data_IF_091176861303
#
_entry.id   IF_091176861303
#
_cell.length_a   1.000
_cell.length_b   1.000
_cell.length_c   1.000
_cell.angle_alpha   90.00
_cell.angle_beta   90.00
_cell.angle_gamma   90.00
#
_symmetry.space_group_name_H-M   'P 1'
#
loop_
_entity.id
_entity.type
_entity.pdbx_description
1 polymer ?
#
# COMPACT_ATOMS: atom_id res chain seq x y z
N UNK A 1 7.24 16.20 -20.09
CA UNK A 1 6.78 14.75 -19.09
C UNK A 1 4.69 15.23 -20.43
N UNK A 2 4.08 14.52 -19.86
CA UNK A 2 2.91 14.85 -19.78
C UNK A 2 1.97 15.35 -19.43
N UNK A 3 0.74 15.98 -19.56
CA UNK A 3 -0.08 17.16 -19.18
C UNK A 3 -0.20 16.47 -17.51
N UNK A 4 -0.44 15.34 -17.51
CA UNK A 4 -0.65 14.78 -16.33
C UNK A 4 0.46 14.09 -15.91
N UNK A 5 0.82 13.68 -14.52
CA UNK A 5 2.14 13.81 -13.78
C UNK A 5 2.67 15.01 -13.26
N UNK A 6 2.06 15.65 -12.69
CA UNK A 6 2.99 17.03 -12.00
C UNK A 6 3.38 16.72 -10.41
N UNK A 7 4.29 16.73 -10.11
CA UNK A 7 4.29 16.42 -8.72
C UNK A 7 4.59 17.93 -8.10
N UNK A 8 4.30 18.52 -8.72
CA UNK A 8 3.91 20.51 -7.67
C UNK A 8 2.21 20.40 -7.90
N UNK A 9 1.64 21.42 -7.39
CA UNK A 9 -0.15 21.37 -7.68
C UNK A 9 -0.44 23.25 -6.67
N UNK A 10 -0.80 23.85 -7.85
CA UNK A 10 -0.87 25.16 -7.81
C UNK A 10 -2.20 24.89 -8.53
N UNK A 11 -3.40 26.62 -7.73
CA UNK A 11 -4.21 26.90 -8.64
C UNK A 11 -4.64 26.50 -10.05
N UNK A 12 -3.04 26.95 -10.95
CA UNK A 12 -2.32 27.08 -12.56
C UNK A 12 -2.72 25.56 -13.01
N UNK A 13 -2.16 24.53 -12.12
CA UNK A 13 -1.92 23.61 -12.71
C UNK A 13 -3.45 22.87 -12.72
N UNK A 14 -3.92 22.79 -11.19
CA UNK A 14 -5.38 22.29 -10.77
C UNK A 14 -6.01 22.83 -12.44
N UNK A 15 -6.45 24.14 -12.54
CA UNK A 15 -6.87 24.64 -13.73
C UNK A 15 -6.67 24.02 -14.93
N UNK A 16 -5.52 24.04 -15.49
CA UNK A 16 -5.15 23.45 -16.61
C UNK A 16 -5.53 21.67 -17.20
N UNK A 17 -5.02 20.98 -15.92
CA UNK A 17 -5.22 19.67 -15.59
C UNK A 17 -7.06 19.41 -15.73
N UNK A 18 -7.73 19.74 -14.98
CA UNK A 18 -9.49 20.03 -15.11
C UNK A 18 -9.51 20.33 -16.51
N UNK A 19 -9.50 21.12 -16.97
CA UNK A 19 -9.81 21.88 -18.75
C UNK A 19 -9.44 20.63 -19.30
N UNK A 20 -7.70 20.12 -19.48
CA UNK A 20 -7.65 18.57 -20.30
C UNK A 20 -8.28 17.64 -19.54
N UNK A 21 -9.08 17.49 -18.39
CA UNK A 21 -9.47 16.28 -18.31
C UNK A 21 -10.95 16.34 -18.78
N UNK A 22 -11.23 17.48 -18.73
CA UNK A 22 -12.77 17.63 -19.47
C UNK A 22 -13.01 16.71 -21.03
N UNK A 23 -12.03 17.43 -21.80
CA UNK A 23 -11.40 16.80 -23.21
C UNK A 23 -11.51 15.76 -23.13
N UNK A 24 -11.04 15.26 -22.35
CA UNK A 24 -10.48 13.19 -22.28
C UNK A 24 -11.52 12.73 -22.22
N UNK A 25 -12.02 11.70 -23.31
CA UNK A 25 -13.12 11.14 -23.73
C UNK A 25 -13.02 9.42 -22.92
N UNK A 26 -12.17 8.49 -22.95
CA UNK A 26 -11.68 7.35 -22.43
C UNK A 26 -10.40 7.11 -21.59
N UNK A 27 -9.85 7.91 -21.45
CA UNK A 27 -8.94 7.85 -20.11
C UNK A 27 -9.14 8.77 -18.75
N UNK A 28 -10.07 9.29 -18.53
CA UNK A 28 -10.70 10.07 -17.42
C UNK A 28 -9.95 9.19 -16.09
N UNK A 29 -10.41 8.14 -15.65
CA UNK A 29 -9.81 7.22 -14.60
C UNK A 29 -8.76 7.65 -14.57
N UNK A 30 -7.63 6.86 -15.81
CA UNK A 30 -6.07 6.60 -15.93
C UNK A 30 -5.38 7.94 -15.57
N UNK A 31 -5.77 9.06 -16.10
CA UNK A 31 -5.38 10.09 -15.92
C UNK A 31 -5.50 10.92 -14.30
N UNK A 32 -6.60 10.83 -14.00
CA UNK A 32 -6.86 11.15 -12.18
C UNK A 32 -5.90 9.90 -11.69
N UNK A 33 -6.20 8.52 -12.00
CA UNK A 33 -5.14 7.64 -11.36
C UNK A 33 -3.66 8.24 -11.20
N UNK A 34 -3.36 8.72 -12.41
CA UNK A 34 -1.68 8.90 -12.54
C UNK A 34 -1.50 10.02 -11.95
N UNK A 35 -2.16 11.24 -12.32
CA UNK A 35 -2.03 12.22 -11.12
C UNK A 35 -2.00 12.19 -10.39
N UNK A 36 -3.13 11.43 -9.22
CA UNK A 36 -2.64 11.60 -7.92
C UNK A 36 -1.70 10.69 -7.37
N UNK A 37 -1.03 9.59 -8.18
CA UNK A 37 0.63 8.63 -7.81
C UNK A 37 1.34 9.70 -7.88
N UNK A 38 1.29 11.05 -8.83
CA UNK A 38 2.37 11.71 -8.79
C UNK A 38 2.53 12.95 -7.54
N UNK A 39 1.29 12.80 -7.02
CA UNK A 39 0.97 14.30 -5.77
C UNK A 39 1.10 13.61 -4.19
N UNK A 40 1.12 12.20 -4.63
CA UNK A 40 1.27 11.45 -3.16
C UNK A 40 2.54 11.92 -2.10
N UNK A 41 3.71 12.30 -2.47
CA UNK A 41 4.48 12.05 -2.40
C UNK A 41 4.79 14.48 -1.30
N UNK A 42 4.02 15.10 -2.07
CA UNK A 42 3.67 16.39 -1.70
C UNK A 42 2.85 16.78 -1.46
N UNK A 43 1.88 16.57 -1.95
CA UNK A 43 0.97 16.89 -1.85
C UNK A 43 -0.93 15.42 -1.88
N UNK A 44 -0.99 14.68 -0.75
CA UNK A 44 -1.02 13.86 -0.76
C UNK A 44 -3.00 13.85 -0.62
N UNK A 45 -3.31 14.84 0.36
CA UNK A 45 -4.80 15.42 0.25
C UNK A 45 -5.32 15.80 -0.94
N UNK A 46 -4.69 16.21 -2.03
CA UNK A 46 -4.79 16.08 -3.56
C UNK A 46 -5.30 15.01 -4.40
N UNK A 47 -3.95 14.18 -3.65
CA UNK A 47 -4.01 13.32 -4.20
C UNK A 47 -5.38 12.04 -3.73
N UNK A 48 -5.65 12.43 -2.77
CA UNK A 48 -6.93 11.55 -2.39
C UNK A 48 -8.02 12.24 -3.24
N UNK A 49 -8.55 13.18 -3.31
CA UNK A 49 -9.72 13.59 -4.12
C UNK A 49 -9.52 13.06 -5.91
N UNK A 50 -8.37 12.77 -6.17
CA UNK A 50 -8.14 12.93 -7.63
C UNK A 50 -8.13 11.04 -7.51
N UNK A 51 -8.07 10.08 -6.66
CA UNK A 51 -7.65 8.59 -6.59
C UNK A 51 -9.09 8.73 -6.58
N UNK A 52 -10.06 8.97 -5.45
CA UNK A 52 -11.43 8.66 -5.49
C UNK A 52 -12.70 9.05 -6.14
N UNK A 53 -12.46 10.37 -7.22
CA UNK A 53 -12.71 10.20 -8.14
C UNK A 53 -12.23 9.47 -9.58
N UNK A 54 -11.39 9.02 -9.61
CA UNK A 54 -10.69 7.83 -10.46
C UNK A 54 -11.68 6.53 -10.00
N UNK A 55 -11.99 6.43 -9.04
CA UNK A 55 -12.79 4.90 -8.51
C UNK A 55 -14.30 5.18 -8.81
N UNK A 56 -14.61 6.54 -8.36
CA UNK A 56 -16.26 6.58 -8.94
C UNK A 56 -16.23 6.45 -10.25
N UNK A 57 -15.34 6.59 -11.23
CA UNK A 57 -15.82 5.86 -12.65
C UNK A 57 -16.04 4.58 -13.10
N UNK A 58 -15.47 3.72 -11.95
CA UNK A 58 -15.99 2.07 -12.15
C UNK A 58 -15.12 1.37 -13.08
N UNK A 59 -14.20 1.82 -13.48
CA UNK A 59 -13.07 1.26 -14.56
C UNK A 59 -12.48 0.35 -14.19
N UNK A 60 -13.11 -1.05 -14.73
CA UNK A 60 -12.49 -1.92 -14.42
C UNK A 60 -11.29 -2.42 -14.36
N UNK A 61 -10.14 -1.55 -15.03
CA UNK A 61 -8.55 -2.00 -14.90
C UNK A 61 -8.40 -0.45 -13.99
N UNK A 62 -8.41 0.35 -14.12
CA UNK A 62 -7.99 1.85 -12.93
C UNK A 62 -8.41 1.51 -11.89
N UNK A 63 -9.91 0.98 -11.32
CA UNK A 63 -10.46 1.16 -10.15
C UNK A 63 -9.08 0.19 -8.95
N UNK A 64 -8.93 -0.93 -9.25
CA UNK A 64 -8.09 -1.64 -8.69
C UNK A 64 -6.83 -0.40 -8.26
N UNK A 65 -5.88 -0.19 -9.25
CA UNK A 65 -4.76 0.49 -9.52
C UNK A 65 -5.05 2.18 -8.51
N UNK A 66 -5.94 2.84 -9.01
CA UNK A 66 -6.62 3.96 -8.23
C UNK A 66 -6.72 3.81 -6.44
N UNK A 67 -7.13 2.34 -6.23
CA UNK A 67 -7.49 2.05 -4.73
C UNK A 67 -6.05 1.82 -3.86
N UNK A 68 -4.83 0.76 -4.40
CA UNK A 68 -3.77 0.97 -4.06
C UNK A 68 -3.18 2.46 -3.54
N UNK A 69 -3.24 3.28 -4.82
CA UNK A 69 -2.94 4.46 -5.05
C UNK A 69 -3.61 5.50 -3.48
N UNK A 70 -5.04 4.67 -3.57
CA UNK A 70 -5.53 5.70 -2.25
C UNK A 70 -5.12 4.97 -0.88
N UNK A 71 -4.56 3.88 -1.19
CA UNK A 71 -4.13 3.25 0.22
C UNK A 71 -2.98 4.52 0.82
N UNK A 72 -2.25 4.32 -0.03
CA UNK A 72 -0.59 4.82 -0.34
C UNK A 72 -0.33 7.02 0.32
N UNK A 73 -1.71 7.25 -0.42
CA UNK A 73 -2.10 8.35 0.11
C UNK A 73 -2.84 8.77 1.36
N UNK A 74 -3.48 7.89 1.72
CA UNK A 74 -4.13 8.30 3.32
C UNK A 74 -2.89 7.39 4.04
N UNK A 75 -2.22 6.82 3.87
CA UNK A 75 -0.94 6.45 4.98
C UNK A 75 -0.20 7.54 4.96
N UNK A 76 0.20 8.43 3.87
CA UNK A 76 1.19 9.43 4.24
C UNK A 76 0.31 10.54 4.74
N UNK A 77 -0.91 10.69 4.63
CA UNK A 77 -1.61 11.68 5.32
C UNK A 77 -2.06 11.17 6.94
N UNK A 78 -1.48 9.90 7.69
CA UNK A 78 -1.59 9.10 8.76
C UNK A 78 -3.11 8.74 8.92
N UNK A 79 -4.09 8.41 7.51
CA UNK A 79 -4.95 8.00 7.68
C UNK A 79 -4.82 6.43 7.41
N UNK A 80 -4.54 5.46 8.39
CA UNK A 80 -4.34 4.33 8.56
C UNK A 80 -5.46 3.13 8.13
N UNK A 81 -6.83 3.50 9.20
CA UNK A 81 -7.90 3.05 8.88
C UNK A 81 -8.57 3.28 7.24
N UNK A 82 -8.70 4.78 6.75
CA UNK A 82 -8.95 4.48 5.22
C UNK A 82 -7.76 3.74 4.32
N UNK A 83 -6.71 3.77 4.94
CA UNK A 83 -5.84 2.91 3.87
C UNK A 83 -5.81 1.86 4.01
N UNK A 84 -6.49 1.13 5.09
CA UNK A 84 -6.64 -0.08 5.43
C UNK A 84 -8.05 -0.55 4.96
N UNK A 85 -8.60 0.32 4.59
CA UNK A 85 -10.39 0.09 4.18
C UNK A 85 -9.94 0.21 2.66
N UNK A 86 -8.79 1.15 2.07
CA UNK A 86 -9.24 1.01 0.42
C UNK A 86 -8.46 -0.10 0.01
N UNK A 87 -7.42 -0.81 0.72
CA UNK A 87 -6.77 -2.53 0.55
C UNK A 87 -7.90 -3.16 0.95
N UNK A 88 -8.75 -3.25 1.84
CA UNK A 88 -9.88 -4.39 1.83
C UNK A 88 -10.77 -4.47 0.68
N UNK A 89 -11.31 -3.13 0.34
CA UNK A 89 -11.90 -2.91 -1.15
C UNK A 89 -11.27 -3.68 -2.16
N UNK A 90 -10.26 -3.35 -2.07
CA UNK A 90 -9.23 -3.94 -3.15
C UNK A 90 -8.84 -5.38 -3.29
N UNK A 91 -8.75 -5.79 -2.61
CA UNK A 91 -8.57 -7.10 -2.01
C UNK A 91 -10.23 -7.96 -1.85
N UNK A 92 -11.26 -7.33 -1.99
CA UNK A 92 -12.41 -8.11 -2.00
C UNK A 92 -13.16 -7.93 -3.24
N UNK A 93 -12.10 -7.60 -4.12
CA UNK A 93 -12.30 -8.15 -6.11
C UNK A 93 -11.89 -9.20 -6.30
N UNK A 94 -12.90 -9.75 -7.20
CA UNK A 94 -12.77 -11.21 -7.65
C UNK A 94 -11.06 -11.36 -8.38
N UNK A 95 -10.66 -12.90 -7.83
CA UNK A 95 -9.04 -12.95 -8.40
C UNK A 95 -8.82 -12.43 -9.82
N UNK A 96 -9.53 -12.76 -10.61
CA UNK A 96 -9.92 -12.13 -12.36
C UNK A 96 -9.76 -10.50 -12.35
N UNK A 97 -10.05 -10.18 -11.47
CA UNK A 97 -10.57 -8.45 -11.40
C UNK A 97 -9.18 -7.83 -10.88
N UNK A 98 -8.55 -8.58 -10.07
CA UNK A 98 -7.68 -8.09 -8.99
C UNK A 98 -6.28 -8.15 -9.97
N UNK A 99 -6.28 -6.45 -10.22
CA UNK A 99 -5.03 -5.88 -11.04
C UNK A 99 -3.52 -6.44 -10.30
N UNK A 100 -2.70 -7.19 -10.72
CA UNK A 100 -1.55 -7.73 -10.29
C UNK A 100 -0.50 -6.82 -9.13
N UNK A 101 -1.12 -5.41 -9.17
CA UNK A 101 -0.14 -4.28 -8.63
C UNK A 101 -1.00 -4.20 -6.76
N UNK A 102 -2.12 -5.23 -6.50
CA UNK A 102 -2.53 -5.68 -5.23
C UNK A 102 -1.71 -6.46 -4.75
N UNK A 103 -0.85 -5.98 -4.08
CA UNK A 103 -0.27 -7.75 -3.24
C UNK A 103 -0.85 -7.57 -1.85
N UNK A 104 -1.48 -8.69 -0.87
CA UNK A 104 -1.72 -8.65 0.21
C UNK A 104 -0.57 -8.50 1.31
N UNK A 105 0.39 -8.59 0.98
CA UNK A 105 1.75 -7.98 1.82
C UNK A 105 1.75 -7.05 2.42
N UNK A 106 1.42 -5.67 1.79
CA UNK A 106 0.88 -4.07 1.43
C UNK A 106 0.10 -4.01 3.09
N UNK A 107 -1.08 -4.93 3.09
CA UNK A 107 -2.07 -4.78 3.70
C UNK A 107 -1.68 -5.84 4.81
N UNK A 108 -0.89 -6.88 4.97
CA UNK A 108 -0.43 -7.43 5.99
C UNK A 108 0.71 -7.06 7.56
N UNK A 109 1.37 -5.87 6.07
CA UNK A 109 2.83 -5.10 6.80
C UNK A 109 1.67 -3.87 7.55
N UNK A 110 0.54 -3.36 7.05
CA UNK A 110 0.12 -1.70 7.82
C UNK A 110 -0.88 -2.57 9.02
N UNK A 111 -1.59 -3.39 9.25
CA UNK A 111 -2.09 -4.47 10.29
C UNK A 111 -0.97 -4.58 10.96
N UNK A 112 0.09 -5.60 11.11
CA UNK A 112 1.39 -5.43 11.92
C UNK A 112 1.87 -4.12 12.19
N UNK A 113 2.04 -3.66 11.54
CA UNK A 113 3.12 -2.29 11.61
C UNK A 113 2.45 -1.70 12.72
N UNK A 114 1.02 -1.07 12.18
CA UNK A 114 -0.08 -0.05 13.21
C UNK A 114 -0.49 -1.34 14.28
N UNK A 115 -0.36 -2.67 14.54
CA UNK A 115 -0.80 -3.27 15.68
C UNK A 115 -2.67 -2.93 15.75
N UNK A 116 -3.48 -3.33 14.22
CA UNK A 116 -4.47 -3.07 14.08
C UNK A 116 -5.21 -4.73 14.41
N UNK A 117 -5.31 -4.75 15.78
CA UNK A 117 -6.06 -5.70 16.32
C UNK A 117 -6.95 -6.32 15.82
N UNK A 118 -8.25 -5.63 15.53
CA UNK A 118 -9.60 -5.18 15.03
C UNK A 118 -9.42 -6.32 13.33
N UNK A 119 -8.65 -5.69 12.72
CA UNK A 119 -7.97 -6.60 11.68
C UNK A 119 -7.68 -7.91 11.29
N UNK A 120 -6.96 -8.04 12.45
CA UNK A 120 -6.44 -9.41 12.59
C UNK A 120 -6.75 -11.11 12.19
N UNK A 121 -8.09 -11.15 12.09
CA UNK A 121 -8.78 -12.16 12.01
C UNK A 121 -8.24 -12.28 10.09
N UNK A 122 -8.55 -11.41 9.31
CA UNK A 122 -8.46 -11.20 8.35
C UNK A 122 -6.91 -11.14 7.48
N UNK A 123 -5.91 -10.34 8.37
CA UNK A 123 -4.37 -10.89 7.93
C UNK A 123 -4.30 -11.76 8.36
N UNK A 124 -4.50 -12.87 9.17
CA UNK A 124 -4.32 -13.85 9.47
C UNK A 124 -4.76 -14.92 8.42
N UNK A 125 -5.79 -15.11 7.92
CA UNK A 125 -6.23 -15.55 6.93
C UNK A 125 -5.65 -15.14 5.56
N UNK A 126 -4.94 -13.68 5.29
CA UNK A 126 -4.95 -13.41 3.56
C UNK A 126 -3.17 -14.19 3.76
N UNK A 127 -2.41 -13.95 5.14
CA UNK A 127 -1.46 -14.54 5.37
C UNK A 127 -0.89 -15.79 4.94
N UNK A 128 -1.81 -16.92 4.80
CA UNK A 128 -1.80 -18.14 4.45
C UNK A 128 -1.69 -18.30 3.33
N UNK A 129 -2.02 -17.84 1.95
CA UNK A 129 -2.30 -17.79 0.95
C UNK A 129 -1.19 -16.79 0.28
N UNK A 130 -0.08 -16.22 0.88
CA UNK A 130 0.70 -14.91 0.45
C UNK A 130 2.38 -16.24 0.83
N UNK A 131 2.56 -16.21 -0.68
CA UNK A 131 3.51 -17.13 -0.79
C UNK A 131 5.00 -16.68 -0.34
N UNK A 132 5.86 -17.26 0.08
CA UNK A 132 7.32 -16.91 0.46
C UNK A 132 7.98 -16.65 -0.39
N UNK A 133 8.08 -17.68 -1.79
CA UNK A 133 8.68 -17.20 -2.49
C UNK A 133 8.10 -16.13 -3.70
N UNK A 134 8.81 -15.30 -4.34
CA UNK A 134 8.78 -14.50 -5.17
C UNK A 134 9.23 -15.26 -6.76
N UNK A 135 9.00 -14.55 -7.88
CA UNK A 135 9.70 -14.93 -9.22
C UNK A 135 10.83 -15.27 -9.05
N UNK A 136 11.42 -14.40 -8.19
CA UNK A 136 13.41 -13.89 -8.05
C UNK A 136 13.76 -14.77 -6.51
N UNK A 137 12.68 -15.47 -5.60
CA UNK A 137 13.57 -15.83 -4.55
C UNK A 137 12.41 -15.14 -3.43
N UNK A 138 12.57 -15.87 -2.27
CA UNK A 138 12.58 -15.13 -1.26
C UNK A 138 12.29 -14.03 -1.50
N UNK A 139 10.89 -13.57 -0.52
CA UNK A 139 10.51 -12.05 -0.53
C UNK A 139 10.78 -11.40 0.88
N UNK A 140 11.21 -10.47 1.38
CA UNK A 140 11.81 -10.01 2.24
C UNK A 140 10.50 -9.14 2.97
N UNK A 141 9.59 -8.64 1.89
CA UNK A 141 8.73 -8.02 2.44
C UNK A 141 7.59 -8.86 3.30
N UNK A 142 7.39 -9.99 2.60
CA UNK A 142 6.49 -11.34 3.06
C UNK A 142 7.14 -11.47 4.22
N UNK A 143 8.54 -11.76 4.66
CA UNK A 143 8.68 -12.03 5.90
C UNK A 143 8.75 -10.94 6.79
N UNK A 144 8.91 -9.70 6.84
CA UNK A 144 8.49 -8.74 7.74
C UNK A 144 7.03 -8.42 7.68
N UNK A 145 6.35 -8.58 7.16
CA UNK A 145 4.58 -8.55 7.12
C UNK A 145 4.53 -9.85 8.27
N UNK A 146 4.72 -10.67 7.84
CA UNK A 146 4.41 -12.45 8.77
C UNK A 146 5.07 -12.18 9.97
N UNK A 147 6.10 -11.80 10.05
CA UNK A 147 6.53 -11.47 11.46
C UNK A 147 5.64 -10.44 12.10
N UNK A 148 5.31 -9.36 11.83
CA UNK A 148 4.75 -8.62 12.67
C UNK A 148 3.09 -8.44 13.13
N UNK A 149 2.58 -9.80 12.36
CA UNK A 149 1.20 -9.95 11.83
C UNK A 149 1.28 -11.54 13.05
N UNK A 150 1.92 -12.03 13.23
CA UNK A 150 2.28 -13.18 13.81
C UNK A 150 2.78 -12.57 15.47
N UNK A 151 3.77 -11.68 15.49
CA UNK A 151 3.97 -11.18 16.83
C UNK A 151 2.41 -10.54 17.47
N UNK A 152 2.09 -9.55 16.71
CA UNK A 152 0.29 -9.21 17.03
C UNK A 152 -0.43 -10.35 17.56
N UNK A 153 -0.43 -11.43 16.54
CA UNK A 153 -1.60 -12.39 17.18
C UNK A 153 -0.87 -13.47 18.62
N UNK A 154 0.40 -13.04 19.23
CA UNK A 154 0.90 -13.33 20.05
C UNK A 154 1.72 -15.03 19.47
N UNK A 155 1.70 -15.12 18.53
CA UNK A 155 2.50 -16.29 17.72
C UNK A 155 4.34 -16.04 18.00
N UNK A 156 5.19 -15.94 18.97
CA UNK A 156 6.09 -15.66 19.17
C UNK A 156 7.11 -16.38 18.35
N UNK A 157 7.21 -17.64 18.56
CA UNK A 157 8.27 -18.70 17.98
C UNK A 157 8.16 -18.44 16.50
N UNK A 158 6.56 -18.02 15.46
CA UNK A 158 6.79 -17.88 14.60
C UNK A 158 7.57 -16.69 14.24
N UNK A 159 6.92 -15.54 15.27
CA UNK A 159 7.66 -14.22 14.33
C UNK A 159 8.73 -14.13 14.79
N UNK A 160 9.37 -14.34 15.20
CA UNK A 160 10.95 -14.65 15.86
C UNK A 160 11.69 -15.79 14.73
N UNK A 161 11.03 -16.61 13.90
CA UNK A 161 11.45 -17.22 12.64
C UNK A 161 11.44 -16.27 11.60
N UNK A 162 10.30 -15.40 11.45
CA UNK A 162 10.32 -14.58 10.00
C UNK A 162 11.21 -13.69 10.40
N UNK A 163 11.20 -13.08 11.65
CA UNK A 163 12.04 -12.10 11.79
C UNK A 163 13.14 -12.18 11.67
N UNK A 164 14.20 -13.04 12.18
CA UNK A 164 15.13 -13.86 11.30
C UNK A 164 15.35 -13.66 10.04
N UNK A 165 14.31 -14.26 9.41
CA UNK A 165 14.16 -14.32 7.67
C UNK A 165 14.96 -12.76 6.90
N UNK A 166 13.71 -11.67 7.75
CA UNK A 166 13.93 -10.87 7.29
C UNK A 166 14.88 -9.78 8.03
N UNK A 167 15.17 -9.91 8.86
CA UNK A 167 16.69 -8.65 9.10
C UNK A 167 17.72 -8.80 7.76
N UNK A 168 18.17 -9.88 7.48
CA UNK A 168 19.48 -9.91 6.37
C UNK A 168 19.00 -8.86 5.29
N UNK A 169 17.35 -8.78 5.29
CA UNK A 169 17.38 -8.31 3.43
C UNK A 169 17.06 -6.78 3.38
N UNK A 170 16.53 -6.54 5.26
CA UNK A 170 15.75 -5.35 5.52
C UNK A 170 16.45 -3.86 5.05
N UNK A 171 18.23 -4.13 4.55
CA UNK A 171 19.16 -3.08 4.01
C UNK A 171 18.97 -2.43 2.78
N UNK A 172 17.58 -3.12 2.03
CA UNK A 172 17.98 -2.69 0.82
C UNK A 172 16.08 -3.09 0.58
N UNK A 173 15.37 -2.15 1.44
CA UNK A 173 13.67 -2.37 0.62
C UNK A 173 13.39 -0.90 1.13
N UNK A 174 13.26 -0.18 -0.25
CA UNK A 174 12.37 1.23 -0.12
C UNK A 174 11.06 0.23 -0.47
N UNK A 175 9.67 0.97 0.36
CA UNK A 175 8.70 0.61 -0.30
C UNK A 175 7.83 1.96 -0.50
N UNK A 176 6.55 1.61 -1.48
CA UNK A 176 5.91 2.80 -1.32
C UNK A 176 4.97 3.64 -0.38
N UNK A 177 4.70 2.44 0.38
CA UNK A 177 3.46 2.52 1.47
C UNK A 177 4.81 3.37 2.61
N UNK A 178 5.78 2.77 2.94
CA UNK A 178 6.89 3.63 3.74
C UNK A 178 7.33 5.23 3.61
N UNK A 179 6.74 5.70 2.41
CA UNK A 179 6.70 7.03 2.47
C UNK A 179 6.36 8.31 4.34
N UNK A 180 5.57 6.80 4.76
CA UNK A 180 5.57 7.66 6.12
C UNK A 180 6.11 6.82 7.14
N UNK A 181 6.37 5.78 7.16
CA UNK A 181 6.46 4.48 8.48
C UNK A 181 8.19 4.69 8.75
N UNK A 182 8.59 5.30 10.38
CA UNK A 182 9.72 4.90 10.53
C UNK A 182 10.04 3.34 10.41
N UNK A 183 10.95 3.00 9.34
CA UNK A 183 11.44 1.74 8.88
C UNK A 183 12.67 1.22 10.12
N UNK A 184 13.31 2.47 10.77
CA UNK A 184 14.11 1.89 11.85
C UNK A 184 13.33 1.47 13.21
N UNK A 185 12.23 2.03 13.50
CA UNK A 185 11.36 1.33 14.13
C UNK A 185 11.07 -0.03 13.96
N UNK A 186 10.46 -0.29 12.64
CA UNK A 186 10.35 -2.03 12.19
C UNK A 186 11.40 -2.67 12.41
N UNK A 187 12.66 -2.05 11.86
CA UNK A 187 14.08 -2.93 11.95
C UNK A 187 14.07 -3.21 14.00
N UNK A 188 14.04 -2.24 14.16
CA UNK A 188 14.23 -2.27 15.99
C UNK A 188 13.41 -3.00 16.54
N UNK A 189 12.19 -3.34 16.02
CA UNK A 189 10.74 -4.09 16.50
C UNK A 189 11.58 -5.71 15.81
N UNK A 190 11.81 -5.96 14.60
CA UNK A 190 12.05 -7.17 14.73
C UNK A 190 13.39 -7.86 14.72
N UNK A 191 14.50 -6.98 15.27
CA UNK A 191 15.59 -7.18 15.98
C UNK A 191 14.72 -7.73 17.69
N UNK A 192 14.48 -7.07 18.08
CA UNK A 192 13.71 -7.28 19.24
C UNK A 192 12.96 -9.14 19.20
N UNK A 193 12.26 -9.17 18.65
CA UNK A 193 11.55 -10.34 17.92
C UNK A 193 12.80 -11.89 17.79
N UNK A 194 13.63 -11.22 16.92
CA UNK A 194 14.51 -12.33 16.66
C UNK A 194 15.30 -12.88 17.65
N UNK A 195 15.53 -12.21 18.66
CA UNK A 195 16.48 -12.29 20.04
C UNK A 195 15.81 -12.77 21.15
N UNK A 196 14.59 -13.30 20.79
CA UNK A 196 13.58 -13.50 21.95
C UNK A 196 13.77 -15.24 22.28
N UNK A 197 14.35 -15.87 21.60
CA UNK A 197 15.01 -17.33 21.98
C UNK A 197 16.43 -17.68 21.27
#
# INVERSE_FOLDING_TARGET
MGWYRNTNWSDEIAADFERRLARSRHQKAQNLSLQGFYLIAGHPDVAVGLLERSIAFGDEFETPRALLYLATAKVALGDIDGALGAYETALDRPPGSRSSVIQPVDYLFLVGAFRRTERLPRAMALMDDVAEDGAFGADPEVFVAKALVLDLAGRKKEASHYASLALPALKNVPHPATMSIDMSEVRARLMRLANRF
#
